data_IF_557378407614
#
_entry.id   IF_557378407614
#
_cell.length_a   1.000
_cell.length_b   1.000
_cell.length_c   1.000
_cell.angle_alpha   90.00
_cell.angle_beta   90.00
_cell.angle_gamma   90.00
#
_symmetry.space_group_name_H-M   'P 1'
#
loop_
_entity.id
_entity.type
_entity.pdbx_description
1 polymer ?
#
# COMPACT_ATOMS: atom_id res chain seq x y z
N UNK A 1 8.20 15.78 -10.61
CA UNK A 1 7.43 15.78 -10.64
C UNK A 1 6.62 14.63 -11.07
N UNK A 2 5.46 14.22 -10.76
CA UNK A 2 4.64 13.37 -11.52
C UNK A 2 3.40 13.44 -11.74
N UNK A 3 2.71 13.44 -13.04
CA UNK A 3 1.81 13.88 -13.34
C UNK A 3 0.04 12.79 -12.79
N UNK A 4 -0.94 13.10 -13.41
CA UNK A 4 -1.80 12.59 -12.55
C UNK A 4 -1.85 11.35 -11.44
N UNK A 5 -1.36 11.92 -10.59
CA UNK A 5 -1.11 11.25 -9.47
C UNK A 5 -1.41 10.43 -8.88
N UNK A 6 -3.07 10.96 -8.88
CA UNK A 6 -4.38 9.63 -8.63
C UNK A 6 -4.61 8.63 -9.58
N UNK A 7 -3.90 7.99 -10.56
CA UNK A 7 -3.57 7.08 -11.36
C UNK A 7 -2.51 6.19 -10.91
N UNK A 8 -1.40 6.69 -10.06
CA UNK A 8 -0.81 5.83 -9.47
C UNK A 8 -0.72 5.03 -8.53
N UNK A 9 -0.50 3.67 -8.66
CA UNK A 9 -0.68 2.42 -8.02
C UNK A 9 0.67 2.03 -7.06
N UNK A 10 1.46 2.04 -8.28
CA UNK A 10 3.48 1.68 -7.66
C UNK A 10 4.32 2.26 -8.20
N UNK A 11 5.35 2.69 -7.55
CA UNK A 11 6.66 3.74 -7.98
C UNK A 11 7.56 2.77 -8.00
N UNK A 12 8.51 2.55 -8.84
CA UNK A 12 9.74 2.14 -9.12
C UNK A 12 10.80 3.00 -8.83
N UNK A 13 11.63 2.74 -7.86
CA UNK A 13 12.99 3.72 -7.74
C UNK A 13 14.27 2.84 -8.15
N UNK A 14 15.21 3.27 -8.84
CA UNK A 14 16.56 2.55 -8.82
C UNK A 14 17.61 3.33 -9.05
N UNK A 15 18.98 2.52 -8.67
CA UNK A 15 20.09 3.43 -9.05
C UNK A 15 20.46 3.01 -10.85
N UNK A 16 20.67 4.37 -11.10
CA UNK A 16 21.06 4.23 -12.81
C UNK A 16 22.58 2.61 -13.05
N UNK A 17 23.31 2.82 -12.03
CA UNK A 17 24.59 1.96 -11.88
C UNK A 17 25.63 2.97 -12.61
N UNK A 18 25.65 3.95 -12.94
CA UNK A 18 26.78 5.52 -13.28
C UNK A 18 27.48 5.71 -11.93
N UNK A 19 26.80 6.10 -10.75
CA UNK A 19 27.74 6.42 -9.38
C UNK A 19 26.95 5.39 -8.61
N UNK A 20 28.07 4.57 -7.40
CA UNK A 20 27.59 4.49 -6.63
C UNK A 20 27.02 5.32 -5.36
N UNK A 21 26.25 4.81 -4.12
CA UNK A 21 26.86 5.83 -3.18
C UNK A 21 27.98 6.05 -2.58
N UNK A 22 28.40 6.70 -1.71
CA UNK A 22 29.35 6.91 -0.80
C UNK A 22 29.32 5.64 0.12
N UNK A 23 30.93 4.93 0.96
CA UNK A 23 30.59 4.05 1.58
C UNK A 23 29.97 4.08 3.10
N UNK A 24 29.29 3.71 3.29
CA UNK A 24 28.23 3.88 4.76
C UNK A 24 27.14 4.67 4.24
N UNK A 25 26.81 5.09 2.93
CA UNK A 25 25.45 5.48 2.79
C UNK A 25 24.97 5.18 2.18
N UNK A 26 23.50 5.15 2.46
CA UNK A 26 22.29 5.15 0.88
C UNK A 26 21.18 5.96 0.76
N UNK A 27 20.36 6.13 0.16
CA UNK A 27 19.07 6.60 -0.01
C UNK A 27 17.55 6.53 0.72
N UNK A 28 17.36 7.13 1.26
CA UNK A 28 15.66 6.91 1.95
C UNK A 28 15.23 7.82 1.05
N UNK A 29 13.80 7.37 0.71
CA UNK A 29 12.79 7.32 -0.51
C UNK A 29 11.57 8.14 -0.01
N UNK A 30 10.93 8.81 -0.36
CA UNK A 30 10.24 9.99 0.21
C UNK A 30 9.06 10.07 -1.02
N UNK A 31 7.73 10.23 -0.67
CA UNK A 31 6.76 10.42 -1.18
C UNK A 31 5.51 11.91 -0.72
N UNK A 32 5.47 12.69 -1.95
CA UNK A 32 4.55 13.18 -1.24
C UNK A 32 3.39 13.42 -2.46
N UNK A 33 1.78 13.95 -1.74
CA UNK A 33 0.72 13.89 -3.10
C UNK A 33 0.54 15.35 -3.23
N UNK A 34 -0.31 15.29 -4.03
CA UNK A 34 -0.68 17.01 -4.74
C UNK A 34 -1.36 17.28 -3.42
N UNK A 35 -1.16 18.30 -2.68
CA UNK A 35 -2.10 18.75 -1.79
C UNK A 35 -2.42 20.86 -2.45
N UNK A 36 -3.43 21.13 -2.84
CA UNK A 36 -3.84 22.44 -3.75
C UNK A 36 -3.20 23.35 -2.43
N UNK A 37 -3.79 23.11 -0.91
CA UNK A 37 -4.30 23.88 -0.16
C UNK A 37 -3.30 23.87 0.80
N UNK A 38 -2.08 23.03 0.78
CA UNK A 38 -1.54 22.57 1.87
C UNK A 38 0.31 22.23 1.53
N UNK A 39 1.16 22.77 1.81
CA UNK A 39 2.57 22.25 1.86
C UNK A 39 2.63 21.08 1.79
N UNK A 40 3.42 20.35 0.58
CA UNK A 40 3.93 19.01 0.27
C UNK A 40 3.97 18.57 1.56
N UNK A 41 3.53 17.38 2.16
CA UNK A 41 3.76 16.53 2.82
C UNK A 41 4.25 15.09 2.91
N UNK A 42 5.68 14.95 3.72
CA UNK A 42 6.94 13.45 2.95
C UNK A 42 5.99 12.57 3.59
N UNK A 43 6.30 11.53 2.93
CA UNK A 43 6.07 10.47 3.66
C UNK A 43 7.19 9.35 2.84
N UNK A 44 7.92 8.82 4.28
CA UNK A 44 8.93 7.99 3.78
C UNK A 44 8.72 6.67 3.64
N UNK A 45 8.85 5.98 2.24
CA UNK A 45 8.54 4.85 1.77
C UNK A 45 9.55 3.96 2.00
N UNK A 46 10.67 4.39 2.39
CA UNK A 46 12.11 2.97 2.26
C UNK A 46 12.79 3.34 1.84
N UNK A 47 14.11 2.49 1.64
CA UNK A 47 15.10 3.04 1.35
C UNK A 47 16.25 2.26 0.26
N UNK A 48 17.01 2.99 -0.66
CA UNK A 48 17.91 2.33 -1.61
C UNK A 48 19.29 2.33 -0.70
N UNK A 49 20.67 1.13 -1.03
CA UNK A 49 21.47 0.91 -1.11
C UNK A 49 22.07 0.39 -2.51
N UNK A 50 23.83 0.77 -2.12
CA UNK A 50 24.69 -0.37 -3.27
C UNK A 50 24.57 -1.62 -3.00
N UNK A 51 23.91 -2.29 -1.87
CA UNK A 51 23.28 -3.75 -1.75
C UNK A 51 22.12 -3.80 -2.45
N UNK A 52 20.94 -3.34 -2.04
CA UNK A 52 19.58 -3.27 -2.68
C UNK A 52 19.33 -1.88 -3.53
N UNK A 53 19.65 -1.45 -4.70
CA UNK A 53 20.07 -0.67 -5.82
C UNK A 53 18.36 -0.45 -6.42
N UNK A 54 17.50 -1.04 -6.21
CA UNK A 54 16.12 -0.48 -6.63
C UNK A 54 15.00 -1.35 -5.71
N UNK A 55 14.07 -0.54 -5.34
CA UNK A 55 12.87 -1.05 -4.45
C UNK A 55 11.64 -0.28 -5.74
N UNK A 56 10.59 -0.99 -5.26
CA UNK A 56 8.84 -0.82 -5.49
C UNK A 56 7.79 -0.69 -4.20
N UNK A 57 7.32 0.47 -4.50
CA UNK A 57 6.41 0.92 -3.58
C UNK A 57 5.17 0.94 -4.01
N UNK A 58 4.38 0.80 -3.35
CA UNK A 58 2.56 0.48 -3.47
C UNK A 58 2.44 1.86 -3.08
N UNK A 59 1.70 2.62 -3.74
CA UNK A 59 0.74 4.27 -3.16
C UNK A 59 0.05 4.36 -3.82
N UNK A 60 -1.10 3.64 -4.07
CA UNK A 60 -2.40 3.49 -3.96
C UNK A 60 -2.73 3.52 -2.28
N UNK A 61 -3.63 4.30 -2.01
CA UNK A 61 -4.43 4.13 -0.81
C UNK A 61 -3.36 5.19 0.52
N UNK A 62 -2.59 5.79 0.23
CA UNK A 62 -1.69 6.38 1.07
C UNK A 62 -1.94 7.95 1.49
N UNK A 63 -3.13 8.12 0.45
CA UNK A 63 -3.87 9.76 0.85
C UNK A 63 -4.37 9.66 2.31
N UNK A 64 -4.22 9.04 2.80
CA UNK A 64 -5.01 9.11 4.19
C UNK A 64 -3.99 8.30 5.44
N UNK A 65 -3.17 7.85 5.16
CA UNK A 65 -1.97 7.76 5.88
C UNK A 65 -1.50 8.21 7.04
N UNK A 66 -2.39 7.55 8.78
CA UNK A 66 -1.64 8.63 9.34
C UNK A 66 -0.96 8.67 10.16
N UNK A 67 0.44 8.51 9.94
CA UNK A 67 1.65 8.25 10.94
C UNK A 67 3.14 8.21 10.06
N UNK A 68 3.52 9.20 10.26
CA UNK A 68 4.81 9.58 9.66
C UNK A 68 4.91 10.87 9.11
N UNK A 69 4.28 11.81 8.99
CA UNK A 69 4.53 13.27 8.28
C UNK A 69 6.10 13.14 9.04
N UNK A 70 7.11 13.63 7.97
CA UNK A 70 8.01 14.13 8.00
C UNK A 70 8.20 15.63 8.25
N UNK A 71 9.33 16.42 8.98
CA UNK A 71 8.65 18.11 8.80
C UNK A 71 9.23 18.31 7.25
N UNK A 72 7.96 19.50 6.96
CA UNK A 72 8.63 19.74 5.31
C UNK A 72 9.84 20.29 5.32
N UNK A 73 11.00 20.85 6.01
CA UNK A 73 12.28 21.47 6.08
C UNK A 73 13.43 20.33 5.53
N UNK A 74 13.09 19.56 4.92
CA UNK A 74 13.70 17.95 4.97
C UNK A 74 13.83 18.04 3.81
N UNK A 75 13.00 18.79 2.99
CA UNK A 75 13.71 18.98 1.30
C UNK A 75 12.97 20.65 0.64
N UNK A 76 13.51 21.19 1.83
CA UNK A 76 13.52 22.83 1.69
C UNK A 76 11.83 23.10 1.13
N UNK A 77 11.32 24.63 1.70
CA UNK A 77 9.76 25.13 1.48
C UNK A 77 9.65 25.07 -0.07
N UNK A 78 8.84 24.26 0.11
CA UNK A 78 8.33 24.23 -1.59
C UNK A 78 6.75 24.85 -1.61
N UNK A 79 6.46 25.34 -2.40
CA UNK A 79 5.13 25.86 -2.65
C UNK A 79 4.24 24.53 -3.04
N UNK A 80 2.87 25.17 -2.85
CA UNK A 80 1.71 24.14 -3.94
C UNK A 80 2.23 23.49 -4.94
N UNK A 81 2.11 22.47 -4.82
CA UNK A 81 2.57 21.55 -6.16
C UNK A 81 1.26 20.71 -6.12
N UNK A 82 0.96 20.70 -7.56
CA UNK A 82 -0.54 20.64 -8.08
C UNK A 82 -0.08 18.87 -8.79
N UNK A 83 1.37 18.49 -8.41
CA UNK A 83 1.85 17.01 -8.75
C UNK A 83 2.75 16.57 -7.54
N UNK A 84 2.42 14.82 -7.69
CA UNK A 84 3.26 14.14 -6.81
C UNK A 84 4.61 14.52 -6.81
N UNK A 85 5.48 14.22 -6.07
CA UNK A 85 6.84 14.77 -5.71
C UNK A 85 7.64 12.99 -5.39
N UNK A 86 9.00 12.71 -5.49
CA UNK A 86 9.56 11.97 -5.33
C UNK A 86 10.43 12.36 -4.16
N UNK A 87 11.02 12.25 -2.77
CA UNK A 87 12.11 13.19 -2.32
C UNK A 87 13.42 12.20 -2.32
N UNK A 88 14.56 12.23 -2.76
CA UNK A 88 15.60 11.08 -2.03
C UNK A 88 16.64 12.08 -1.18
N UNK A 89 17.15 11.42 -0.11
CA UNK A 89 17.34 11.83 0.94
C UNK A 89 18.73 10.79 1.13
N UNK A 90 20.06 11.58 0.80
CA UNK A 90 21.09 10.78 0.97
C UNK A 90 21.22 10.76 2.87
N UNK A 91 21.75 9.45 2.96
CA UNK A 91 22.16 9.74 4.71
C UNK A 91 22.87 8.04 4.95
N UNK A 92 23.84 8.19 6.11
CA UNK A 92 24.17 6.94 6.54
C UNK A 92 23.19 6.07 6.85
N UNK A 93 24.31 4.91 6.85
CA UNK A 93 23.08 3.31 6.90
C UNK A 93 22.58 3.19 8.06
N UNK A 94 23.56 3.77 9.10
CA UNK A 94 23.41 3.57 10.30
C UNK A 94 22.04 4.35 10.42
N UNK A 95 21.37 5.83 10.18
CA UNK A 95 20.28 6.16 10.45
C UNK A 95 19.05 5.63 9.72
N UNK A 96 19.19 5.09 8.35
CA UNK A 96 18.49 4.66 7.49
C UNK A 96 17.81 3.79 8.55
N UNK A 97 18.98 2.73 9.22
CA UNK A 97 18.48 1.32 9.45
C UNK A 97 17.08 1.56 11.06
N UNK A 98 17.67 3.02 11.16
CA UNK A 98 16.50 3.32 12.43
C UNK A 98 15.28 3.75 12.08
N UNK A 99 15.06 3.76 10.49
CA UNK A 99 14.10 5.23 10.37
C UNK A 99 13.21 3.90 9.97
N UNK A 100 11.85 4.02 10.71
CA UNK A 100 10.71 2.96 9.99
C UNK A 100 9.95 3.85 9.04
N UNK A 101 9.52 3.18 7.38
CA UNK A 101 8.78 3.66 6.46
C UNK A 101 7.73 3.48 6.93
N UNK A 102 6.91 4.41 6.45
CA UNK A 102 5.33 4.28 6.71
C UNK A 102 4.67 3.49 5.98
N UNK A 103 5.44 2.76 4.87
CA UNK A 103 4.96 1.52 4.31
C UNK A 103 5.69 0.14 4.62
N UNK A 104 4.74 -0.44 5.09
CA UNK A 104 5.82 -1.46 5.06
C UNK A 104 5.82 -1.87 3.48
N UNK A 105 7.22 -2.23 3.53
CA UNK A 105 7.59 -2.88 1.89
C UNK A 105 6.89 -4.40 2.31
N UNK A 106 5.90 -4.28 1.67
CA UNK A 106 4.99 -5.92 1.80
C UNK A 106 6.06 -6.28 0.78
N UNK A 107 6.59 -7.16 0.90
CA UNK A 107 7.24 -8.37 -0.10
C UNK A 107 6.13 -8.76 -0.92
N UNK A 108 5.58 -8.78 -2.01
CA UNK A 108 4.70 -9.55 -2.58
C UNK A 108 4.68 -11.17 -2.01
N UNK A 109 4.43 -11.42 -0.99
CA UNK A 109 4.26 -12.64 0.04
C UNK A 109 2.81 -12.15 0.57
N UNK A 110 1.55 -13.01 -0.55
CA UNK A 110 0.62 -13.66 -0.34
C UNK A 110 -0.40 -13.12 1.16
N UNK A 111 0.02 -11.46 1.59
CA UNK A 111 -1.16 -10.97 2.64
C UNK A 111 -2.33 -10.67 1.58
N UNK A 112 -2.20 -9.85 0.53
CA UNK A 112 -3.06 -9.50 -0.62
C UNK A 112 -3.93 -10.40 -0.96
N UNK A 113 -3.71 -11.76 -1.54
CA UNK A 113 -4.10 -12.62 -2.37
C UNK A 113 -4.86 -13.37 -0.90
N UNK A 114 -4.50 -13.81 -0.13
CA UNK A 114 -4.82 -14.10 1.46
C UNK A 114 -6.07 -13.53 1.92
N UNK A 115 -6.23 -12.01 2.02
CA UNK A 115 -7.14 -10.98 1.92
C UNK A 115 -8.14 -11.30 0.91
N UNK A 116 -7.67 -11.31 -0.65
CA UNK A 116 -9.24 -11.59 -1.40
C UNK A 116 -9.69 -13.12 -1.18
N UNK A 117 -9.14 -13.88 -0.66
CA UNK A 117 -9.85 -15.10 -0.59
C UNK A 117 -11.05 -15.18 0.71
N UNK A 118 -10.07 -14.56 1.77
CA UNK A 118 -11.03 -14.20 2.68
C UNK A 118 -12.21 -13.38 2.54
N UNK A 119 -11.96 -12.15 1.97
CA UNK A 119 -13.69 -11.24 1.40
C UNK A 119 -14.32 -12.26 0.57
N UNK A 120 -13.60 -12.94 -0.35
CA UNK A 120 -14.24 -14.08 -1.54
C UNK A 120 -15.24 -14.54 -0.61
N UNK A 121 -14.84 -15.69 0.01
CA UNK A 121 -15.21 -16.64 1.03
C UNK A 121 -16.49 -16.08 1.65
N UNK A 122 -15.98 -14.75 2.34
CA UNK A 122 -17.22 -14.24 3.24
C UNK A 122 -18.19 -13.55 2.53
N UNK A 123 -18.41 -13.13 1.50
CA UNK A 123 -19.16 -12.99 0.04
C UNK A 123 -19.88 -14.24 0.00
N UNK A 124 -19.11 -14.99 -0.35
CA UNK A 124 -19.91 -16.51 -0.75
C UNK A 124 -20.97 -17.22 0.32
N UNK A 125 -20.49 -17.08 1.58
CA UNK A 125 -21.02 -17.18 2.76
C UNK A 125 -22.40 -16.63 3.18
N UNK A 126 -21.87 -15.29 3.09
CA UNK A 126 -22.78 -13.96 3.39
C UNK A 126 -23.71 -14.46 2.11
N UNK A 127 -23.70 -14.57 1.12
CA UNK A 127 -24.74 -14.66 -0.19
C UNK A 127 -25.88 -15.86 -0.06
N UNK A 128 -24.82 -17.08 0.15
CA UNK A 128 -25.94 -18.30 0.75
C UNK A 128 -26.26 -18.25 1.53
N UNK A 129 -26.36 -17.61 2.90
CA UNK A 129 -26.87 -17.63 4.13
C UNK A 129 -27.74 -16.42 4.23
N UNK A 130 -28.31 -15.74 2.91
CA UNK A 130 -29.32 -14.77 2.88
C UNK A 130 -30.58 -15.88 1.70
N UNK A 131 -29.93 -16.95 1.55
CA UNK A 131 -31.30 -18.03 0.93
C UNK A 131 -31.38 -19.01 2.19
N UNK A 132 -30.63 -19.05 3.27
CA UNK A 132 -31.21 -19.79 4.24
C UNK A 132 -32.30 -19.89 4.67
N UNK A 133 -33.59 -20.72 4.53
CA UNK A 133 -35.23 -21.14 5.22
C UNK A 133 -35.07 -22.12 6.25
N UNK A 134 -36.35 -21.76 7.15
CA UNK A 134 -36.15 -23.27 7.49
C UNK A 134 -37.45 -24.20 6.79
N UNK A 135 -37.62 -25.13 7.34
CA UNK A 135 -38.35 -26.42 6.69
C UNK A 135 -40.37 -25.66 7.20
N UNK A 136 -40.68 -24.92 7.89
CA UNK A 136 -41.74 -24.70 8.13
C UNK A 136 -41.97 -23.03 7.09
N UNK A 137 -40.54 -22.40 6.40
CA UNK A 137 -40.78 -21.62 5.34
C UNK A 137 -40.69 -21.58 3.64
N UNK A 138 -40.23 -23.01 3.86
CA UNK A 138 -40.25 -24.22 2.21
C UNK A 138 -41.66 -24.31 1.91
N UNK A 139 -41.64 -23.47 0.09
CA UNK A 139 -42.68 -23.75 -0.55
C UNK A 139 -42.31 -25.34 -1.64
N UNK A 140 -43.35 -25.99 -1.16
CA UNK A 140 -43.05 -27.40 -2.53
C UNK A 140 -42.48 -27.18 -3.81
N UNK A 141 -41.25 -27.56 -4.04
CA UNK A 141 -40.20 -26.96 -5.25
C UNK A 141 -39.49 -28.87 -5.49
N UNK A 142 -40.56 -29.64 -5.82
CA UNK A 142 -39.92 -30.96 -6.11
C UNK A 142 -38.74 -31.10 -6.79
N UNK A 143 -38.38 -29.97 -7.67
CA UNK A 143 -36.81 -30.42 -8.67
C UNK A 143 -35.93 -29.65 -7.87
N UNK A 144 -36.35 -29.02 -7.06
CA UNK A 144 -35.16 -28.12 -6.30
C UNK A 144 -34.12 -29.00 -4.95
N UNK A 145 -32.95 -28.64 -4.92
CA UNK A 145 -31.83 -29.63 -4.32
C UNK A 145 -31.47 -28.20 -3.48
N UNK A 146 -32.00 -29.16 -1.68
CA UNK A 146 -31.53 -27.92 -0.73
C UNK A 146 -30.31 -28.45 -0.26
N UNK A 147 -29.53 -27.62 0.22
CA UNK A 147 -28.19 -28.10 1.23
C UNK A 147 -28.05 -27.70 2.31
N UNK A 148 -28.23 -28.42 3.72
CA UNK A 148 -28.13 -28.20 4.99
C UNK A 148 -26.81 -27.02 5.11
N UNK A 149 -27.98 -26.11 6.00
CA UNK A 149 -26.80 -24.81 6.52
C UNK A 149 -25.70 -25.52 7.35
N UNK A 150 -25.98 -25.92 8.35
CA UNK A 150 -24.98 -26.85 9.14
C UNK A 150 -23.92 -27.84 8.52
N UNK A 151 -23.92 -27.96 7.16
CA UNK A 151 -22.61 -28.48 6.34
C UNK A 151 -22.05 -27.28 5.30
N UNK A 152 -22.67 -26.00 5.71
CA UNK A 152 -21.42 -24.72 4.97
C UNK A 152 -21.10 -24.09 6.57
N UNK A 153 -21.45 -23.64 7.27
CA UNK A 153 -20.72 -23.32 8.23
C UNK A 153 -19.75 -24.53 9.20
N UNK A 154 -18.57 -24.57 9.06
CA UNK A 154 -17.71 -24.98 10.13
C UNK A 154 -16.97 -24.60 11.65
#
# INVERSE_FOLDING_TARGET
TIPDADNINHIVVFMTGSVPFPDGFGAQVYFSWPEPNAPPTWLLLGHLSNEKPSAIFKVSGLKHAPNTVIDPMQFGQQQFSHLAQIGLSIEPLFTIQQSTPAIASEPFKGSKFAEFTQKMLDNFVNYLSSFGITQAEMTPTPNETFLPMSKMQT
#
